data_IF_961095966455
#
_entry.id   IF_961095966455
#
_cell.length_a   1.000
_cell.length_b   1.000
_cell.length_c   1.000
_cell.angle_alpha   90.00
_cell.angle_beta   90.00
_cell.angle_gamma   90.00
#
_symmetry.space_group_name_H-M   'P 1'
#
loop_
_entity.id
_entity.type
_entity.pdbx_description
1 polymer ?
#
# COMPACT_ATOMS: atom_id res chain seq x y z
N UNK A 1 -11.53 31.47 -1.44
CA UNK A 1 -11.19 30.68 -1.35
C UNK A 1 -12.12 28.89 -1.84
N UNK A 2 -12.14 28.56 -3.02
CA UNK A 2 -13.07 27.26 -3.31
C UNK A 2 -13.25 26.56 -2.48
N UNK A 3 -14.47 26.41 -1.87
CA UNK A 3 -14.55 24.96 -1.30
C UNK A 3 -14.31 23.60 -2.43
N UNK A 4 -13.54 22.67 -2.26
CA UNK A 4 -13.08 21.90 -3.32
C UNK A 4 -14.03 20.68 -2.95
N UNK A 5 -15.13 20.47 -3.65
CA UNK A 5 -16.17 19.48 -3.92
C UNK A 5 -15.13 17.91 -3.21
N UNK A 6 -15.77 17.83 -2.05
CA UNK A 6 -14.99 16.80 -1.11
C UNK A 6 -16.22 15.52 -2.12
N UNK A 7 -15.79 14.91 -3.10
CA UNK A 7 -16.72 13.72 -3.40
C UNK A 7 -16.79 12.72 -2.23
N UNK A 8 -17.96 12.04 -1.81
CA UNK A 8 -17.55 11.22 -0.62
C UNK A 8 -17.13 10.14 -1.09
N UNK A 9 -15.07 10.21 -0.36
CA UNK A 9 -14.77 8.55 -0.59
C UNK A 9 -15.81 7.64 -0.10
N UNK A 10 -15.77 6.76 -0.71
CA UNK A 10 -16.49 5.27 -0.53
C UNK A 10 -15.77 4.28 0.23
N UNK A 11 -15.88 4.28 1.30
CA UNK A 11 -14.87 3.51 2.46
C UNK A 11 -15.58 2.18 2.56
N UNK A 12 -16.03 1.67 1.92
CA UNK A 12 -16.49 0.44 2.40
C UNK A 12 -15.97 -0.91 3.01
N UNK A 13 -14.49 -0.68 3.20
CA UNK A 13 -13.38 -1.85 3.27
C UNK A 13 -13.52 -1.42 5.32
N UNK A 14 -12.95 -2.48 5.91
CA UNK A 14 -13.07 -2.28 7.45
C UNK A 14 -10.94 -2.44 7.41
N UNK A 15 -10.69 -1.85 8.63
CA UNK A 15 -9.35 -1.66 8.88
C UNK A 15 -8.38 -3.38 9.04
N UNK A 16 -7.77 -3.34 8.59
CA UNK A 16 -7.36 -4.57 7.88
C UNK A 16 -6.51 -5.09 9.29
N UNK A 17 -6.71 -6.33 9.27
CA UNK A 17 -6.04 -6.99 10.81
C UNK A 17 -4.54 -7.09 10.94
N UNK A 18 -3.87 -7.50 12.49
CA UNK A 18 -2.56 -7.55 12.17
C UNK A 18 -2.39 -5.85 12.08
N UNK A 19 -0.79 -5.70 12.78
CA UNK A 19 0.09 -4.64 13.43
C UNK A 19 0.93 -4.33 11.52
N UNK A 20 1.05 -5.08 11.02
CA UNK A 20 1.76 -5.09 9.74
C UNK A 20 1.30 -4.52 8.49
N UNK A 21 0.01 -4.48 8.60
CA UNK A 21 -0.76 -4.58 7.54
C UNK A 21 -1.42 -2.92 7.90
N UNK A 22 -1.90 -2.46 9.36
CA UNK A 22 -1.74 -0.97 9.24
C UNK A 22 -0.83 -0.31 9.30
N UNK A 23 0.37 -0.97 9.44
CA UNK A 23 2.08 0.41 8.94
C UNK A 23 1.87 0.33 7.55
N UNK A 24 1.94 -0.62 7.15
CA UNK A 24 1.71 -0.47 5.44
C UNK A 24 0.60 0.22 5.05
N UNK A 25 -0.65 0.25 5.53
CA UNK A 25 -1.66 1.13 5.15
C UNK A 25 -1.49 2.02 5.89
N UNK A 26 -1.08 2.69 6.99
CA UNK A 26 -0.12 3.77 7.53
C UNK A 26 0.30 4.45 6.19
N UNK A 27 2.01 4.13 5.98
CA UNK A 27 2.97 4.62 5.37
C UNK A 27 2.75 5.04 4.05
N UNK A 28 1.69 3.91 3.62
CA UNK A 28 1.09 4.21 1.83
C UNK A 28 -0.05 5.65 1.89
N UNK A 29 -0.96 5.73 2.69
CA UNK A 29 -1.34 6.67 3.13
C UNK A 29 -0.91 8.31 2.90
N UNK A 30 -0.02 8.21 4.44
CA UNK A 30 0.94 9.39 4.61
C UNK A 30 2.03 9.69 2.75
N UNK A 31 2.77 8.67 2.29
CA UNK A 31 3.43 9.08 1.30
C UNK A 31 2.54 9.22 0.01
N UNK A 32 0.97 9.16 -0.15
CA UNK A 32 0.30 9.20 -1.34
C UNK A 32 -0.55 10.68 -1.20
N UNK A 33 -0.29 11.65 0.16
CA UNK A 33 -0.98 12.37 0.77
C UNK A 33 0.00 13.84 0.73
N UNK A 34 1.53 13.53 1.52
CA UNK A 34 2.54 14.17 1.72
C UNK A 34 4.02 14.07 1.15
N UNK A 35 3.69 12.96 -0.10
CA UNK A 35 4.85 12.34 -1.21
C UNK A 35 5.49 11.33 -0.35
N UNK A 36 6.93 10.41 -1.12
CA UNK A 36 7.47 9.44 -0.84
C UNK A 36 8.45 9.57 0.14
N UNK A 37 9.09 10.99 1.07
CA UNK A 37 10.13 11.33 1.53
C UNK A 37 9.15 11.59 2.94
N UNK A 38 7.87 11.89 2.84
CA UNK A 38 6.80 11.70 4.60
C UNK A 38 7.61 11.33 5.64
N UNK A 39 8.16 12.18 6.53
CA UNK A 39 8.86 12.08 7.79
C UNK A 39 8.13 11.32 8.85
N UNK A 40 6.69 11.24 8.93
CA UNK A 40 6.22 10.33 9.81
C UNK A 40 5.99 9.17 9.45
N UNK A 41 6.15 8.79 7.89
CA UNK A 41 5.64 7.31 7.47
C UNK A 41 7.55 6.40 7.79
N UNK A 42 8.31 7.27 7.44
CA UNK A 42 9.80 7.26 7.51
C UNK A 42 9.55 6.58 9.24
N UNK A 43 9.40 8.08 10.41
CA UNK A 43 9.49 7.65 11.64
C UNK A 43 8.40 6.34 12.05
N UNK A 44 7.66 5.71 11.08
CA UNK A 44 6.71 4.73 12.02
C UNK A 44 7.52 3.42 11.01
N UNK A 45 8.00 3.31 10.35
CA UNK A 45 9.01 2.66 10.10
C UNK A 45 9.86 2.39 10.66
N UNK A 46 10.76 3.53 11.17
CA UNK A 46 11.79 3.00 12.45
C UNK A 46 11.33 2.77 13.33
N UNK A 47 10.25 2.84 14.02
CA UNK A 47 9.41 2.43 14.87
C UNK A 47 9.21 1.05 15.26
N UNK A 48 8.43 0.93 13.72
CA UNK A 48 8.19 -1.06 13.88
C UNK A 48 9.47 -1.78 13.57
N UNK A 49 10.34 -1.47 12.62
CA UNK A 49 11.56 -2.15 12.26
C UNK A 49 12.50 -2.21 12.65
N UNK A 50 12.93 -1.38 13.79
CA UNK A 50 14.25 -0.37 14.16
C UNK A 50 15.53 -0.43 13.61
N UNK A 51 16.31 -0.66 13.62
CA UNK A 51 18.03 -0.75 12.56
C UNK A 51 17.27 -1.00 11.23
N UNK A 52 16.86 -2.09 11.26
CA UNK A 52 16.22 -2.37 9.59
C UNK A 52 15.58 -2.08 8.56
N UNK A 53 14.93 -0.90 9.76
CA UNK A 53 13.68 -0.04 8.43
C UNK A 53 13.94 0.86 7.45
N UNK A 54 15.46 0.56 7.20
CA UNK A 54 15.74 1.00 5.56
C UNK A 54 15.42 0.51 4.59
N UNK A 55 15.63 -0.70 4.66
CA UNK A 55 15.31 -2.00 3.37
C UNK A 55 13.70 -2.03 3.04
N UNK A 56 12.60 -1.88 4.26
CA UNK A 56 11.27 -1.96 3.46
C UNK A 56 10.91 -0.43 3.73
N UNK A 57 11.18 0.41 4.27
CA UNK A 57 11.12 2.15 3.73
C UNK A 57 11.70 2.46 2.32
N UNK A 58 12.56 1.82 1.63
CA UNK A 58 13.13 2.29 0.46
C UNK A 58 12.26 1.41 -0.56
N UNK A 59 11.95 0.23 -0.67
CA UNK A 59 11.03 -0.42 -1.08
C UNK A 59 9.87 -0.11 -1.27
N UNK A 60 9.31 0.22 0.31
CA UNK A 60 8.02 1.27 0.29
C UNK A 60 7.74 2.29 -1.15
N UNK A 61 9.14 3.18 -1.01
CA UNK A 61 9.15 4.39 -1.09
C UNK A 61 9.03 4.30 -3.00
N UNK A 62 10.09 3.11 -3.70
CA UNK A 62 9.82 2.86 -5.24
C UNK A 62 8.61 2.14 -5.28
N UNK A 63 7.92 1.23 -4.25
CA UNK A 63 6.56 0.62 -5.18
C UNK A 63 5.25 1.30 -5.38
N UNK A 64 5.40 3.49 -4.21
CA UNK A 64 4.72 3.93 -4.40
C UNK A 64 5.44 4.95 -5.66
N UNK A 65 6.19 5.26 -6.15
CA UNK A 65 6.90 5.78 -7.19
C UNK A 65 6.25 4.61 -8.67
N UNK A 66 6.69 3.72 -8.24
CA UNK A 66 6.57 2.18 -9.36
C UNK A 66 4.54 2.76 -9.90
N UNK A 67 3.78 2.57 -8.64
CA UNK A 67 2.49 2.64 -8.95
C UNK A 67 2.13 4.02 -9.59
N UNK A 68 2.75 5.06 -9.17
CA UNK A 68 2.54 6.48 -9.55
C UNK A 68 2.66 6.63 -11.22
N UNK A 69 3.85 5.91 -11.64
CA UNK A 69 3.95 5.81 -12.84
C UNK A 69 3.62 5.33 -13.51
N UNK A 70 2.84 4.09 -13.53
CA UNK A 70 1.66 2.91 -14.36
C UNK A 70 0.50 3.22 -14.32
N UNK A 71 0.22 3.37 -13.19
CA UNK A 71 -1.41 3.92 -13.04
C UNK A 71 -2.02 5.02 -14.17
N UNK A 72 -3.20 4.70 -14.62
CA UNK A 72 -3.80 5.02 -16.01
C UNK A 72 -4.91 6.00 -15.78
N UNK A 73 -5.58 5.54 -14.46
CA UNK A 73 -6.84 6.26 -13.19
C UNK A 73 -6.41 6.49 -12.14
N UNK A 74 -6.94 7.29 -11.56
CA UNK A 74 -6.84 8.22 -10.13
C UNK A 74 -7.02 6.94 -9.06
N UNK A 75 -6.03 6.53 -8.31
CA UNK A 75 -5.90 5.59 -6.98
C UNK A 75 -6.73 6.53 -5.92
N UNK A 76 -7.82 6.35 -5.46
CA UNK A 76 -8.27 7.06 -4.36
C UNK A 76 -7.80 6.27 -2.75
N UNK A 77 -6.92 7.03 -2.43
CA UNK A 77 -6.77 7.44 -1.22
C UNK A 77 -7.15 7.96 0.27
N UNK A 78 -7.76 7.66 1.11
CA UNK A 78 -8.30 7.84 2.48
C UNK A 78 -7.24 8.53 3.19
N UNK A 79 -7.15 9.47 3.93
CA UNK A 79 -6.85 10.23 4.82
C UNK A 79 -6.09 9.41 5.62
N UNK A 80 -5.18 9.71 6.42
CA UNK A 80 -4.31 8.79 7.28
C UNK A 80 -4.95 8.53 8.59
N UNK A 81 -5.97 9.58 9.18
CA UNK A 81 -6.81 9.39 10.22
C UNK A 81 -8.10 8.49 10.12
N UNK A 82 -8.41 7.73 8.95
CA UNK A 82 -9.35 7.01 8.56
C UNK A 82 -9.44 5.97 9.34
N UNK A 83 -10.73 5.29 9.63
CA UNK A 83 -10.53 3.91 10.35
C UNK A 83 -11.13 2.96 9.46
N UNK A 84 -11.18 3.29 8.34
CA UNK A 84 -11.95 2.61 6.81
C UNK A 84 -10.78 2.29 6.32
N UNK A 85 -11.09 1.23 4.83
CA UNK A 85 -10.12 1.61 3.86
C UNK A 85 -11.11 2.12 2.59
N UNK A 86 -10.62 2.66 1.20
CA UNK A 86 -10.86 2.55 0.15
C UNK A 86 -11.25 1.23 -0.35
N UNK A 87 -12.02 1.58 -1.47
CA UNK A 87 -12.31 0.05 -2.29
C UNK A 87 -10.86 -0.53 -3.09
N UNK A 88 -9.77 0.55 -3.51
CA UNK A 88 -9.02 1.10 -4.08
C UNK A 88 -7.83 0.62 -3.35
N UNK A 89 -7.59 1.03 -1.77
CA UNK A 89 -6.58 0.63 -1.03
C UNK A 89 -6.92 -0.94 -0.24
N UNK A 90 -8.29 -1.44 -0.21
CA UNK A 90 -8.84 -2.76 -0.47
C UNK A 90 -8.16 -3.50 -1.39
N UNK A 91 -8.26 -3.22 -2.38
CA UNK A 91 -7.80 -3.95 -3.68
C UNK A 91 -5.96 -4.16 -3.69
N UNK A 92 -5.16 -2.63 -3.26
CA UNK A 92 -3.89 -2.60 -3.32
C UNK A 92 -3.50 -3.97 -1.92
N UNK A 93 -4.21 -3.60 -0.81
CA UNK A 93 -3.83 -4.85 0.20
C UNK A 93 -4.00 -6.11 0.01
N UNK A 94 -4.78 -6.30 -0.69
CA UNK A 94 -5.19 -7.69 -1.31
C UNK A 94 -4.26 -7.73 -1.80
N UNK A 95 -3.97 -7.07 -3.10
CA UNK A 95 -2.88 -7.79 -4.28
C UNK A 95 -1.54 -8.32 -3.94
N UNK A 96 -1.29 -7.41 -2.60
CA UNK A 96 0.33 -7.68 -2.21
C UNK A 96 -0.30 -8.46 -1.26
N UNK A 97 -0.95 -8.96 -0.38
CA UNK A 97 -0.62 -10.24 0.17
C UNK A 97 -0.68 -11.45 -0.39
N UNK A 98 -1.04 -11.57 -1.92
CA UNK A 98 -0.97 -12.73 -2.22
C UNK A 98 0.13 -12.78 -3.40
N UNK A 99 0.74 -11.75 -3.83
CA UNK A 99 1.79 -10.71 -4.73
C UNK A 99 3.22 -12.16 -5.14
N UNK A 100 3.04 -13.13 -3.90
CA UNK A 100 4.39 -13.97 -3.33
C UNK A 100 3.66 -15.32 -3.40
N UNK A 101 2.37 -15.60 -2.95
CA UNK A 101 2.10 -17.12 -3.18
C UNK A 101 1.07 -17.33 -4.47
N UNK A 102 0.63 -16.23 -5.52
CA UNK A 102 0.01 -16.47 -6.49
C UNK A 102 0.23 -15.10 -7.40
N UNK A 103 1.25 -14.92 -7.89
CA UNK A 103 1.84 -13.86 -9.15
C UNK A 103 0.95 -13.41 -10.10
N UNK A 104 0.25 -14.27 -10.76
CA UNK A 104 -0.48 -14.45 -11.84
C UNK A 104 -1.98 -13.68 -11.29
N UNK A 105 -2.69 -14.27 -10.07
CA UNK A 105 -3.54 -13.27 -10.17
C UNK A 105 -3.33 -11.84 -9.71
N UNK A 106 -2.90 -11.57 -8.94
CA UNK A 106 -1.80 -10.59 -7.96
C UNK A 106 -1.71 -9.85 -9.31
N UNK A 107 -1.02 -10.08 -10.29
CA UNK A 107 -0.88 -9.54 -11.42
C UNK A 107 -2.14 -8.94 -12.30
N UNK A 108 -2.88 -9.76 -12.41
CA UNK A 108 -4.07 -9.43 -13.14
C UNK A 108 -5.04 -8.39 -12.02
N UNK A 109 -5.29 -8.53 -11.03
CA UNK A 109 -6.00 -7.77 -9.78
C UNK A 109 -5.27 -5.75 -9.77
N UNK A 110 -3.73 -6.57 -10.10
CA UNK A 110 -2.96 -5.27 -9.89
C UNK A 110 -3.26 -4.28 -11.53
N UNK A 111 -3.30 -5.02 -12.66
CA UNK A 111 -3.81 -4.58 -13.73
C UNK A 111 -5.15 -3.88 -13.80
N UNK A 112 -5.79 -4.47 -13.19
CA UNK A 112 -7.37 -4.16 -12.72
C UNK A 112 -7.54 -2.23 -12.22
N UNK A 113 -7.10 -2.29 -11.16
CA UNK A 113 -6.21 -1.59 -10.39
C UNK A 113 -5.76 -0.28 -10.82
N UNK A 114 -4.83 -0.54 -11.48
CA UNK A 114 -4.32 0.31 -11.83
C UNK A 114 -4.87 1.03 -13.81
N UNK A 115 -5.15 0.23 -14.38
CA UNK A 115 -6.18 0.07 -15.60
C UNK A 115 -5.08 0.70 -16.86
N UNK A 116 -4.26 -0.53 -16.27
CA UNK A 116 -3.10 -0.79 -17.53
C UNK A 116 -2.61 -2.51 -17.21
N UNK A 117 -1.88 -3.06 -18.74
CA UNK A 117 -1.74 -4.80 -18.74
C UNK A 117 -0.16 -4.28 -18.67
N UNK A 118 0.90 -3.11 -18.65
CA UNK A 118 2.09 -2.33 -17.82
C UNK A 118 2.18 -2.44 -16.08
N UNK A 119 2.04 -3.54 -15.57
CA UNK A 119 2.13 -4.12 -14.05
C UNK A 119 3.41 -4.54 -13.83
N UNK A 120 4.17 -5.26 -14.56
CA UNK A 120 5.16 -6.29 -13.57
C UNK A 120 6.10 -5.32 -12.99
N UNK A 121 6.29 -4.30 -13.36
CA UNK A 121 7.04 -3.33 -12.82
C UNK A 121 6.67 -3.24 -11.46
N UNK A 122 5.24 -2.96 -11.38
CA UNK A 122 4.23 -2.82 -9.70
C UNK A 122 4.52 -3.64 -8.64
N UNK A 123 3.81 -4.74 -9.45
CA UNK A 123 3.48 -6.13 -8.80
C UNK A 123 5.17 -6.51 -8.28
N UNK A 124 6.37 -6.56 -9.12
CA UNK A 124 7.61 -6.62 -8.35
C UNK A 124 8.29 -6.25 -7.18
N UNK A 125 7.57 -4.58 -7.08
CA UNK A 125 7.95 -3.92 -6.49
C UNK A 125 7.18 -4.26 -5.11
N UNK A 126 5.99 -4.52 -5.64
CA UNK A 126 4.47 -5.14 -3.94
C UNK A 126 5.59 -6.14 -3.47
N UNK A 127 5.89 -7.40 -4.21
CA UNK A 127 6.54 -8.64 -4.11
C UNK A 127 8.11 -8.14 -3.13
N UNK A 128 8.91 -7.08 -3.22
CA UNK A 128 9.67 -6.68 -3.01
C UNK A 128 9.26 -6.43 -1.08
N UNK A 129 8.25 -5.13 -1.15
CA UNK A 129 7.88 -4.78 0.10
C UNK A 129 7.04 -6.18 0.69
N UNK A 130 6.65 -6.70 0.32
CA UNK A 130 5.58 -8.27 0.73
C UNK A 130 7.04 -8.99 1.70
N UNK A 131 7.58 -9.40 1.30
CA UNK A 131 8.84 -9.99 1.08
C UNK A 131 10.25 -8.98 2.67
N UNK A 132 10.20 -7.77 2.09
CA UNK A 132 11.05 -7.45 3.46
C UNK A 132 10.15 -6.99 4.16
N UNK A 133 8.72 -7.13 4.51
CA UNK A 133 7.69 -7.49 5.51
C UNK A 133 7.55 -8.82 6.56
N UNK A 134 7.91 -9.33 5.69
CA UNK A 134 7.60 -10.99 6.07
C UNK A 134 8.69 -11.36 6.71
N UNK A 135 10.20 -10.84 5.94
CA UNK A 135 11.61 -11.17 6.85
C UNK A 135 12.12 -10.55 8.27
N UNK A 136 11.40 -9.35 8.26
CA UNK A 136 11.33 -8.40 10.04
C UNK A 136 10.62 -8.94 10.29
N UNK A 137 9.55 -10.20 10.28
CA UNK A 137 8.42 -10.74 11.28
C UNK A 137 6.76 -9.71 11.65
N UNK A 138 6.85 -9.13 10.35
CA UNK A 138 5.38 -8.16 10.19
C UNK A 138 4.93 -8.39 8.62
N UNK A 139 4.27 -10.02 8.51
CA UNK A 139 3.97 -10.17 7.03
C UNK A 139 2.91 -9.35 6.37
N UNK A 140 2.48 -9.09 5.48
CA UNK A 140 1.55 -8.21 5.06
C UNK A 140 0.20 -9.54 4.88
N UNK A 141 -0.57 -9.89 5.66
CA UNK A 141 -1.20 -10.91 5.25
C UNK A 141 -2.92 -10.37 5.37
N UNK A 142 -3.39 -9.63 4.59
CA UNK A 142 -4.79 -9.04 4.65
C UNK A 142 -6.16 -9.98 5.43
N UNK A 143 -5.62 -11.07 5.53
CA UNK A 143 -6.82 -12.24 5.89
C UNK A 143 -6.23 -13.40 6.53
N UNK A 144 -5.09 -13.16 7.47
CA UNK A 144 -4.74 -13.81 8.96
C UNK A 144 -5.41 -13.98 9.93
N UNK A 145 -6.27 -14.14 10.37
CA UNK A 145 -6.82 -13.99 11.43
C UNK A 145 -8.36 -13.40 11.28
N UNK A 146 -8.91 -13.59 9.99
CA UNK A 146 -10.82 -13.33 9.75
C UNK A 146 -10.55 -14.87 9.54
#
# INVERSE_FOLDING_TARGET
>A
MPHGEITPLDLPGAMPPGYGNRLFLYAMRRMASAGVDDAHAANAMLGAFGRSYRRPLVLMRAMMLELARCATRRILVAPCCCARMTADEASLMHSISTALQDPPASYEQLASLLGTEDVLGALTCLQAVSQAHSDLGRPLDLYAGA
#
